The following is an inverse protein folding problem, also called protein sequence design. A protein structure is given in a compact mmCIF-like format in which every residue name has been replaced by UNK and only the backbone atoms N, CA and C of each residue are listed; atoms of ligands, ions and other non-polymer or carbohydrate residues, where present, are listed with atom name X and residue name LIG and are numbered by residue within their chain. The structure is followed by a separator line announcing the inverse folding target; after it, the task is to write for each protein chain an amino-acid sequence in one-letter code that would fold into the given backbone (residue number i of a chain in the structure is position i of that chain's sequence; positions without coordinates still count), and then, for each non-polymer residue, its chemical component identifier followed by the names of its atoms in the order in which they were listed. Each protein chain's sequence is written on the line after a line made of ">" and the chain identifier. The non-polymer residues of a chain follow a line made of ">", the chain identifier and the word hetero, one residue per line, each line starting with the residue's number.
data_IF_607330108299
#
_entry.id   IF_607330108299
#
_cell.length_a   1.000
_cell.length_b   1.000
_cell.length_c   1.000
_cell.angle_alpha   90.00
_cell.angle_beta   90.00
_cell.angle_gamma   90.00
#
_symmetry.space_group_name_H-M   'P 1'
#
loop_
_entity.id
_entity.type
_entity.pdbx_description
1 polymer ?
#
# COMPACT_ATOMS: atom_id res chain seq x y z
N UNK A 1 -1.86 -17.14 -11.39
CA UNK A 1 -0.28 -15.99 -11.36
C UNK A 1 0.03 -16.55 -10.26
N UNK A 2 1.39 -16.58 -10.17
CA UNK A 2 2.11 -17.00 -8.92
C UNK A 2 2.07 -15.66 -7.50
N UNK A 3 2.09 -16.23 -6.18
CA UNK A 3 2.24 -15.26 -5.15
C UNK A 3 3.29 -14.02 -5.55
N UNK A 4 4.28 -14.30 -5.75
CA UNK A 4 5.44 -12.80 -5.95
C UNK A 4 4.71 -12.13 -7.07
N UNK A 5 4.08 -12.24 -8.29
CA UNK A 5 3.97 -11.47 -9.12
C UNK A 5 2.56 -10.41 -8.40
N UNK A 6 1.54 -11.72 -7.98
CA UNK A 6 0.01 -10.94 -7.04
C UNK A 6 0.71 -9.92 -6.18
N UNK A 7 1.59 -9.84 -5.34
CA UNK A 7 2.07 -9.39 -4.67
C UNK A 7 2.94 -8.00 -5.05
N UNK A 8 3.58 -8.21 -6.17
CA UNK A 8 4.71 -7.72 -7.21
C UNK A 8 2.91 -6.11 -7.48
N UNK A 9 2.00 -6.85 -7.93
CA UNK A 9 0.97 -6.33 -8.48
C UNK A 9 0.55 -5.00 -7.53
N UNK A 10 -0.09 -5.94 -6.38
CA UNK A 10 -0.36 -4.84 -5.45
C UNK A 10 0.31 -3.86 -4.70
N UNK A 11 1.85 -3.93 -5.17
CA UNK A 11 3.07 -2.67 -4.51
C UNK A 11 2.95 -1.68 -5.47
N UNK A 12 2.96 -2.29 -6.65
CA UNK A 12 2.47 -0.67 -7.83
C UNK A 12 1.70 -0.68 -7.75
N UNK A 13 0.23 -1.14 -7.77
CA UNK A 13 -1.06 -0.42 -7.87
C UNK A 13 -1.31 0.34 -6.26
N UNK A 14 -1.40 -0.42 -5.34
CA UNK A 14 -1.98 0.10 -4.29
C UNK A 14 -0.89 1.34 -2.96
N UNK A 15 0.77 1.38 -3.69
CA UNK A 15 1.79 1.68 -2.95
C UNK A 15 2.67 2.71 -3.81
N UNK A 16 2.71 2.57 -4.92
CA UNK A 16 3.76 2.81 -5.95
C UNK A 16 2.93 3.91 -6.37
N UNK A 17 1.83 3.83 -7.35
CA UNK A 17 1.02 4.92 -7.83
C UNK A 17 -0.03 5.26 -6.64
N UNK A 18 0.01 5.18 -6.09
CA UNK A 18 -0.77 5.97 -4.93
C UNK A 18 0.56 7.25 -3.93
N UNK A 19 1.57 6.98 -4.18
CA UNK A 19 2.71 7.78 -3.51
C UNK A 19 2.50 8.63 -4.69
N UNK A 20 2.85 8.20 -5.83
CA UNK A 20 3.08 8.93 -6.89
C UNK A 20 1.63 9.76 -7.25
N UNK A 21 0.49 9.65 -7.44
CA UNK A 21 -0.07 10.19 -7.44
C UNK A 21 -0.60 11.70 -6.36
N UNK A 22 -0.42 11.42 -5.31
CA UNK A 22 -0.72 12.17 -3.77
C UNK A 22 0.54 13.38 -4.60
N UNK A 23 1.79 12.65 -4.97
CA UNK A 23 2.98 13.58 -5.14
C UNK A 23 2.19 14.95 -6.11
N UNK A 24 1.56 14.27 -6.97
CA UNK A 24 1.21 14.98 -8.59
C UNK A 24 -0.42 15.69 -8.10
N UNK A 25 -1.26 15.40 -7.64
CA UNK A 25 -2.26 15.94 -7.49
C UNK A 25 -1.67 16.83 -5.91
N UNK A 26 -1.21 16.86 -5.39
CA UNK A 26 -0.88 18.17 -4.20
C UNK A 26 0.02 19.42 -5.19
N UNK A 27 0.63 18.79 -5.98
CA UNK A 27 1.02 20.09 -7.17
C UNK A 27 0.29 20.76 -7.72
N UNK A 28 -0.77 20.10 -8.23
CA UNK A 28 -1.77 20.47 -9.12
C UNK A 28 -3.14 21.32 -8.14
N UNK A 29 -3.48 21.38 -7.17
CA UNK A 29 -4.88 20.92 -6.29
C UNK A 29 -4.38 22.78 -5.96
N UNK A 30 -5.67 23.52 -6.37
CA UNK A 30 -5.68 24.67 -5.79
C UNK A 30 -6.05 24.86 -4.28
N UNK A 31 -5.49 25.00 -3.54
CA UNK A 31 -5.46 25.00 -2.11
C UNK A 31 -7.35 26.03 -1.94
N UNK A 32 -7.71 27.36 -2.65
CA UNK A 32 -8.31 28.08 -2.31
C UNK A 32 -9.78 27.31 -2.75
N UNK A 33 -9.83 26.30 -3.37
CA UNK A 33 -10.82 24.94 -3.84
C UNK A 33 -11.06 24.07 -3.08
N UNK A 34 -10.00 23.63 -2.51
CA UNK A 34 -10.03 22.40 -1.46
C UNK A 34 -11.19 22.66 -0.10
N UNK A 35 -11.88 21.56 -0.33
CA UNK A 35 -13.13 21.77 0.94
C UNK A 35 -12.74 20.49 1.60
N UNK A 36 -12.30 19.26 1.70
CA UNK A 36 -11.85 18.78 2.37
C UNK A 36 -11.05 19.30 3.30
N UNK A 37 -11.70 19.54 4.75
CA UNK A 37 -10.82 20.33 6.21
C UNK A 37 -9.65 19.42 6.57
N UNK A 38 -9.54 18.23 6.13
CA UNK A 38 -8.72 17.10 6.83
C UNK A 38 -7.37 16.96 5.81
N UNK A 39 -7.75 17.24 4.00
CA UNK A 39 -6.55 17.19 3.41
C UNK A 39 -5.68 18.47 3.44
N UNK A 40 -6.67 19.60 3.37
CA UNK A 40 -6.25 20.85 3.46
C UNK A 40 -4.65 21.61 4.02
N UNK A 41 -4.73 20.90 5.72
CA UNK A 41 -3.30 21.17 6.10
C UNK A 41 -2.10 20.72 5.44
N UNK A 42 -2.36 19.19 5.21
CA UNK A 42 -1.14 18.31 4.42
C UNK A 42 -0.77 19.03 3.18
N UNK A 43 -1.98 19.23 2.35
CA UNK A 43 -1.53 20.16 0.92
C UNK A 43 -0.87 21.43 1.16
N UNK A 44 -1.27 22.09 1.94
CA UNK A 44 -1.01 24.01 2.47
C UNK A 44 0.71 23.41 2.76
N UNK A 45 1.40 22.37 3.44
CA UNK A 45 2.37 22.06 3.90
C UNK A 45 3.22 21.33 2.79
N UNK A 46 2.91 20.38 1.76
CA UNK A 46 3.38 19.79 0.34
C UNK A 46 3.63 21.07 -0.16
N UNK A 47 2.80 22.39 -0.64
CA UNK A 47 3.21 23.10 -1.28
C UNK A 47 4.16 24.50 -0.67
N UNK A 48 3.95 24.12 0.05
CA UNK A 48 5.36 25.19 1.12
C UNK A 48 6.71 24.73 1.62
N UNK A 49 6.39 23.03 1.30
CA UNK A 49 7.80 22.01 1.44
C UNK A 49 8.77 22.39 -0.04
N UNK A 50 10.16 22.15 0.45
CA UNK A 50 10.86 22.44 -0.29
C UNK A 50 11.19 20.78 -0.56
N UNK A 51 11.67 20.08 -1.53
CA UNK A 51 11.87 19.33 -2.08
C UNK A 51 12.25 17.72 -1.10
N UNK A 52 13.16 18.12 -0.17
CA UNK A 52 13.57 16.92 0.72
C UNK A 52 12.71 16.89 1.58
N UNK A 53 11.68 18.04 2.08
CA UNK A 53 10.43 18.14 3.00
C UNK A 53 9.22 16.67 2.33
N UNK A 54 8.99 17.24 0.49
CA UNK A 54 8.37 16.88 -0.10
C UNK A 54 8.71 15.31 -0.10
N UNK A 55 10.02 14.96 -0.18
CA UNK A 55 10.50 13.43 -0.26
C UNK A 55 9.99 12.71 1.06
N UNK A 56 10.58 13.24 1.96
CA UNK A 56 10.27 12.36 3.47
C UNK A 56 8.73 12.78 3.66
N UNK A 57 7.51 13.33 3.22
CA UNK A 57 6.07 13.35 2.91
C UNK A 57 5.67 12.24 2.30
N UNK A 58 6.38 11.93 1.22
CA UNK A 58 5.89 10.93 0.65
C UNK A 58 6.45 9.60 1.30
N UNK A 59 7.73 9.48 1.51
CA UNK A 59 8.01 8.19 2.62
C UNK A 59 7.15 8.08 3.71
N UNK A 60 6.30 9.31 4.02
CA UNK A 60 5.36 9.01 5.38
C UNK A 60 4.03 8.33 4.89
N UNK A 61 3.80 8.84 3.61
CA UNK A 61 2.38 8.72 2.52
C UNK A 61 2.64 7.19 2.33
N UNK A 62 3.96 6.65 1.90
CA UNK A 62 4.37 5.22 0.86
C UNK A 62 4.31 3.97 2.63
N UNK A 63 4.69 4.36 3.99
CA UNK A 63 4.36 3.66 5.07
C UNK A 63 3.02 3.46 5.77
N UNK A 64 2.15 4.44 5.21
CA UNK A 64 0.85 4.63 5.46
C UNK A 64 0.17 3.68 4.83
N UNK A 65 0.76 3.57 3.38
CA UNK A 65 0.55 2.38 2.35
C UNK A 65 1.03 0.83 2.75
N UNK A 66 2.01 0.62 3.01
CA UNK A 66 2.52 -0.44 3.75
C UNK A 66 1.62 -0.91 4.51
N UNK A 67 1.94 -0.03 5.77
CA UNK A 67 0.84 -0.38 6.61
C UNK A 67 -0.70 -1.02 6.79
N UNK A 68 -1.14 -0.14 5.72
CA UNK A 68 -2.68 -0.54 5.13
C UNK A 68 -2.52 -1.95 4.13
N UNK A 69 -1.80 -2.15 3.43
CA UNK A 69 -1.63 -3.50 2.68
C UNK A 69 -1.63 -4.53 3.67
N UNK A 70 0.05 -4.42 4.21
CA UNK A 70 -0.10 -5.64 5.31
C UNK A 70 -1.14 -6.13 6.26
N UNK A 71 -1.41 -5.27 6.54
CA UNK A 71 -2.87 -5.54 7.54
C UNK A 71 -3.96 -6.01 6.48
N UNK A 72 -4.12 -5.78 5.57
CA UNK A 72 -4.95 -6.44 4.83
C UNK A 72 -4.79 -8.19 3.86
N UNK A 73 -3.45 -7.80 4.12
CA UNK A 73 -3.12 -9.06 3.91
C UNK A 73 -2.52 -10.07 5.15
N UNK A 74 -2.45 -9.64 5.86
CA UNK A 74 -2.89 -10.29 7.25
C UNK A 74 -3.86 -10.98 7.71
N UNK A 75 -5.07 -10.43 7.72
CA UNK A 75 -6.46 -10.75 7.37
C UNK A 75 -7.06 -11.62 6.75
N UNK A 76 -6.29 -11.52 5.55
CA UNK A 76 -6.14 -12.76 4.39
C UNK A 76 -5.71 -14.10 4.56
N UNK A 77 -4.37 -14.16 4.98
CA UNK A 77 -3.45 -15.30 5.68
C UNK A 77 -3.89 -16.08 6.66
N UNK A 78 -4.83 -15.31 7.67
CA UNK A 78 -5.13 -15.15 9.32
C UNK A 78 -6.38 -16.47 9.17
N UNK A 79 -7.27 -16.41 8.09
CA UNK A 79 -8.51 -16.63 7.99
C UNK A 79 -9.71 -15.85 9.29
N UNK A 80 -10.33 -14.38 8.45
CA UNK A 80 -10.65 -14.01 9.13
C UNK A 80 -12.08 -14.53 10.52
N UNK A 81 -11.96 -13.51 11.13
CA UNK A 81 -13.77 -13.48 11.70
C UNK A 81 -14.56 -12.82 11.83
N UNK A 82 -15.56 -13.05 10.78
CA UNK A 82 -16.57 -12.49 11.01
C UNK A 82 -17.80 -12.77 11.41
N UNK A 83 -18.09 -12.11 12.34
CA UNK A 83 -19.27 -12.15 13.22
C UNK A 83 -19.16 -13.18 14.11
N UNK A 84 -17.96 -13.58 14.40
CA UNK A 84 -17.65 -15.05 15.36
C UNK A 84 -17.72 -15.88 14.92
N UNK A 85 -17.87 -16.04 13.74
CA UNK A 85 -17.90 -17.78 12.70
C UNK A 85 -16.17 -17.47 12.12
N UNK A 86 -15.90 -18.46 12.35
CA UNK A 86 -14.79 -18.54 11.39
C UNK A 86 -14.76 -18.75 9.37
N UNK A 87 -14.67 -17.90 8.98
CA UNK A 87 -14.73 -17.98 7.49
C UNK A 87 -13.35 -18.20 6.82
N UNK A 88 -12.56 -19.42 6.72
CA UNK A 88 -11.36 -19.52 5.98
C UNK A 88 -11.61 -18.22 4.83
N UNK A 89 -10.72 -17.57 4.69
CA UNK A 89 -10.53 -16.18 3.63
C UNK A 89 -9.48 -17.14 2.42
N UNK A 90 -9.55 -18.28 1.60
CA UNK A 90 -8.79 -18.58 0.92
C UNK A 90 -8.57 -17.57 -0.33
N UNK A 91 -7.47 -16.80 -0.93
CA UNK A 91 -7.64 -16.00 -1.82
C UNK A 91 -6.30 -17.20 -2.94
N UNK A 92 -7.42 -16.90 -4.38
CA UNK A 92 -6.64 -18.05 -4.98
C UNK A 92 -6.93 -17.22 -6.40
N UNK A 93 -6.14 -17.23 -7.79
CA UNK A 93 -5.82 -16.87 -9.15
C UNK A 93 -6.74 -17.80 -9.69
N UNK A 94 -7.77 -17.42 -10.33
CA UNK A 94 -8.31 -18.94 -11.82
C UNK A 94 -8.22 -17.96 -12.63
N UNK A 95 -7.41 -18.67 -13.53
CA UNK A 95 -7.18 -18.90 -15.37
C UNK A 95 -7.43 -20.05 -15.94
N UNK A 96 -8.45 -20.03 -16.58
CA UNK A 96 -9.41 -20.98 -17.19
C UNK A 96 -9.57 -22.09 -16.32
N UNK A 97 -9.15 -23.36 -16.53
CA UNK A 97 -9.21 -24.63 -15.64
C UNK A 97 -8.80 -24.56 -14.10
N UNK A 98 -7.83 -23.34 -14.07
CA UNK A 98 -6.40 -23.59 -13.05
C UNK A 98 -6.73 -23.23 -12.13
N UNK A 99 -7.10 -23.49 -10.54
CA UNK A 99 -7.02 -22.68 -9.89
C UNK A 99 -5.84 -22.49 -9.15
N UNK A 100 -4.93 -21.36 -9.17
CA UNK A 100 -3.66 -21.36 -8.16
C UNK A 100 -3.95 -20.89 -6.66
N UNK A 101 -3.97 -21.60 -5.58
CA UNK A 101 -4.71 -20.92 -4.33
C UNK A 101 -3.03 -20.44 -3.74
N UNK A 102 -3.20 -19.24 -3.15
CA UNK A 102 -1.95 -17.94 -2.59
C UNK A 102 -2.03 -18.91 -1.12
N UNK A 103 -1.13 -19.52 -1.32
CA UNK A 103 -1.24 -19.95 0.66
C UNK A 103 -0.53 -18.71 1.16
N UNK A 104 -0.19 -19.36 3.01
CA UNK A 104 -0.55 -18.77 3.56
C UNK A 104 1.16 -17.46 3.61
N UNK A 105 1.80 -17.21 2.63
CA UNK A 105 2.80 -16.82 2.83
C UNK A 105 3.15 -15.10 2.20
N UNK A 106 1.74 -14.59 1.99
CA UNK A 106 2.03 -13.54 0.89
C UNK A 106 2.33 -12.29 1.40
N UNK A 107 1.96 -11.97 3.09
CA UNK A 107 2.34 -10.81 4.06
C UNK A 107 4.02 -11.03 3.81
N UNK A 108 4.88 -12.46 3.81
CA UNK A 108 6.16 -12.79 4.09
C UNK A 108 6.72 -12.46 3.07
N UNK A 109 5.90 -12.48 1.44
CA UNK A 109 6.67 -12.23 0.26
C UNK A 109 6.60 -10.36 0.17
N UNK A 110 5.66 -10.17 0.36
CA UNK A 110 5.31 -8.56 0.67
C UNK A 110 6.51 -7.83 1.51
N UNK A 111 7.51 -8.21 2.64
CA UNK A 111 7.66 -7.92 3.33
C UNK A 111 9.28 -8.01 2.73
N UNK A 112 9.49 -9.51 1.96
CA UNK A 112 10.76 -9.53 1.27
C UNK A 112 10.92 -8.80 0.34
N UNK A 113 9.76 -8.25 -0.69
CA UNK A 113 9.59 -7.63 -2.07
C UNK A 113 9.99 -5.88 -1.32
N UNK A 114 9.75 -5.69 0.03
CA UNK A 114 10.18 -4.41 0.35
C UNK A 114 11.26 -4.26 0.86
N UNK A 115 12.01 -5.26 1.62
CA UNK A 115 13.47 -5.01 1.77
C UNK A 115 14.25 -5.04 0.87
N UNK A 116 13.92 -5.70 -0.22
CA UNK A 116 14.99 -6.07 -1.29
C UNK A 116 14.88 -4.71 -2.01
N UNK A 117 13.74 -3.89 -2.29
CA UNK A 117 13.65 -2.29 -2.82
C UNK A 117 13.88 -1.24 -2.04
N UNK A 118 14.80 -2.01 -0.67
CA UNK A 118 15.31 -0.88 0.25
C UNK A 118 14.07 0.15 0.90
N UNK A 119 12.96 -0.49 0.72
CA UNK A 119 11.72 0.64 1.46
C UNK A 119 11.45 0.37 3.38
N UNK A 120 12.08 -0.90 3.78
CA UNK A 120 12.47 -0.89 5.53
C UNK A 120 13.77 -0.81 5.21
N UNK A 121 13.45 -0.13 7.07
CA UNK A 121 14.87 0.64 7.22
C UNK A 121 16.13 -1.05 7.07
N UNK A 122 16.78 -0.46 6.19
CA UNK A 122 18.21 -1.78 5.82
C UNK A 122 19.08 -1.12 7.63
N UNK A 123 19.46 -1.65 7.97
CA UNK A 123 20.20 -1.61 9.44
C UNK A 123 21.41 -0.42 8.44
N UNK A 124 21.52 0.48 8.91
CA UNK A 124 22.84 1.12 8.97
C UNK A 124 23.84 0.58 10.08
#
# INVERSE_FOLDING_TARGET
>A
MNPEKFISGVRGDCINELVSDYGKEFSKIDIEKCSDKSIKPLLEYWQQADDETRKVLSEFIRLGAQNGVSSLLSIISSGGHFNGEFKEFELSSISGNSKTEFSEDLLDIFWEQEEISGNVNVKT
#
